data_IF_915269679889
#
_entry.id   IF_915269679889
#
_cell.length_a   1.000
_cell.length_b   1.000
_cell.length_c   1.000
_cell.angle_alpha   90.00
_cell.angle_beta   90.00
_cell.angle_gamma   90.00
#
_symmetry.space_group_name_H-M   'P 1'
#
loop_
_entity.id
_entity.type
_entity.pdbx_description
1 polymer ?
#
# COMPACT_ATOMS: atom_id res chain seq x y z
N UNK A 1 -2.78 1.18 -9.44
CA UNK A 1 -3.54 2.72 -8.77
C UNK A 1 -3.26 1.76 -7.03
N UNK A 2 -2.87 2.79 -6.66
CA UNK A 2 -2.78 2.93 -4.72
C UNK A 2 -4.24 2.92 -4.32
N UNK A 3 -4.45 2.23 -3.14
CA UNK A 3 -5.57 2.01 -2.28
C UNK A 3 -5.06 2.08 -0.93
N UNK A 4 -6.11 2.76 0.00
CA UNK A 4 -7.48 3.33 -0.77
C UNK A 4 -7.24 4.56 -0.77
N UNK A 5 -8.47 5.55 -1.30
CA UNK A 5 -9.07 6.54 -1.83
C UNK A 5 -8.55 7.72 -0.84
N UNK A 6 -7.64 8.20 -0.55
CA UNK A 6 -6.80 9.14 0.22
C UNK A 6 -5.16 9.05 1.08
N UNK A 7 -4.81 7.76 0.09
CA UNK A 7 -3.46 7.80 0.07
C UNK A 7 -2.80 8.28 -1.15
N UNK A 8 -1.78 9.31 -1.12
CA UNK A 8 -0.79 9.92 -2.39
C UNK A 8 0.62 9.27 -2.38
N UNK A 9 1.26 9.92 -3.02
CA UNK A 9 2.81 9.87 -3.23
C UNK A 9 3.48 11.02 -3.13
N UNK A 10 4.15 11.34 -2.00
CA UNK A 10 4.91 12.71 -1.28
C UNK A 10 6.04 12.30 -2.02
N UNK A 11 6.94 13.36 -2.94
CA UNK A 11 7.46 13.42 -3.61
C UNK A 11 8.59 14.02 -2.69
N UNK A 12 8.29 15.04 -1.39
CA UNK A 12 9.45 15.30 -0.98
C UNK A 12 9.73 13.83 -0.15
N UNK A 13 9.24 13.43 0.59
CA UNK A 13 9.93 11.61 1.39
C UNK A 13 10.05 10.99 0.29
N UNK A 14 10.07 10.79 -1.11
CA UNK A 14 9.69 9.45 -1.67
C UNK A 14 9.29 8.31 -1.91
N UNK A 15 7.72 8.55 -0.96
CA UNK A 15 7.07 7.79 -0.46
C UNK A 15 5.57 7.94 -0.45
N UNK A 16 4.68 6.56 -0.62
CA UNK A 16 3.59 6.77 -0.56
C UNK A 16 3.01 6.79 0.94
N UNK A 17 2.22 8.04 1.04
CA UNK A 17 1.29 8.43 2.18
C UNK A 17 0.24 7.88 2.78
N UNK A 18 -0.14 7.61 3.51
CA UNK A 18 -1.87 7.33 3.94
C UNK A 18 -1.90 8.04 5.37
N UNK A 19 -2.99 9.41 5.28
CA UNK A 19 -3.28 9.99 6.61
C UNK A 19 -4.02 9.22 7.60
N UNK A 20 -3.27 9.51 8.97
CA UNK A 20 -3.77 8.53 9.89
C UNK A 20 -5.44 8.69 10.22
N UNK A 21 -5.99 10.26 9.77
CA UNK A 21 -7.35 10.12 9.55
C UNK A 21 -8.32 9.16 9.06
N UNK A 22 -7.83 9.15 7.92
CA UNK A 22 -8.47 7.96 6.96
C UNK A 22 -8.32 7.10 7.31
N UNK A 23 -7.56 6.40 8.28
CA UNK A 23 -7.61 5.30 8.93
C UNK A 23 -8.42 4.95 9.73
N UNK A 24 -7.81 5.92 11.42
CA UNK A 24 -8.92 6.32 12.07
C UNK A 24 -11.06 6.57 12.14
N UNK A 25 -10.76 6.96 11.23
CA UNK A 25 -12.26 7.37 11.21
C UNK A 25 -13.24 6.57 9.63
N UNK A 26 -12.28 5.24 9.16
CA UNK A 26 -12.44 4.48 8.45
C UNK A 26 -13.94 3.90 9.07
N UNK A 27 -14.71 3.19 8.81
CA UNK A 27 -16.02 1.80 9.26
C UNK A 27 -14.76 0.68 9.10
N UNK A 28 -13.63 0.64 8.60
CA UNK A 28 -12.98 -0.57 8.82
C UNK A 28 -11.75 -0.41 8.86
N UNK A 29 -11.05 0.35 9.85
CA UNK A 29 -9.43 0.58 9.95
C UNK A 29 -8.43 -0.60 9.15
N UNK A 30 -8.93 -1.78 9.82
CA UNK A 30 -7.75 -2.71 9.43
C UNK A 30 -7.69 -3.02 7.78
N UNK A 31 -9.01 -3.25 7.46
CA UNK A 31 -9.10 -3.44 6.15
C UNK A 31 -8.41 -2.42 5.35
N UNK A 32 -8.62 -0.94 5.26
CA UNK A 32 -8.19 0.44 4.73
C UNK A 32 -6.92 0.21 5.54
N UNK A 33 -6.07 0.11 6.00
CA UNK A 33 -4.59 0.05 6.26
C UNK A 33 -3.89 -1.46 5.50
N UNK A 34 -4.72 -2.27 5.15
CA UNK A 34 -4.05 -3.54 4.60
C UNK A 34 -4.04 -3.51 3.37
N UNK A 35 -5.17 -2.85 2.61
CA UNK A 35 -5.51 -2.55 1.35
C UNK A 35 -3.89 -1.28 0.94
N UNK A 36 -4.01 -0.56 1.91
CA UNK A 36 -2.05 0.44 1.58
C UNK A 36 -1.30 -0.28 1.36
N UNK A 37 -0.89 -0.95 2.42
CA UNK A 37 0.08 -1.85 2.63
C UNK A 37 0.16 -2.95 1.41
N UNK A 38 -0.74 -3.46 0.54
CA UNK A 38 -0.54 -3.84 -0.38
C UNK A 38 -0.71 -3.72 -1.72
N UNK A 39 -1.02 -2.59 -1.84
CA UNK A 39 -1.28 -2.10 -3.26
C UNK A 39 0.54 -0.92 -3.34
N UNK A 40 0.68 -0.70 -1.94
CA UNK A 40 1.94 -0.10 -2.32
C UNK A 40 3.09 -0.86 -2.42
N UNK A 41 3.10 -1.94 -1.61
CA UNK A 41 4.27 -3.08 -2.21
C UNK A 41 3.54 -3.41 -3.28
N UNK A 42 2.77 -3.77 -4.14
CA UNK A 42 2.19 -3.98 -5.44
C UNK A 42 3.26 -2.92 -6.24
N UNK A 43 2.59 -1.90 -6.41
CA UNK A 43 3.35 -0.81 -7.09
C UNK A 43 4.91 -0.74 -7.02
N UNK A 44 5.31 -0.45 -5.65
CA UNK A 44 6.78 -0.58 -5.33
C UNK A 44 8.00 -2.04 -6.18
N UNK A 45 7.30 -3.12 -6.04
CA UNK A 45 7.72 -4.35 -6.17
C UNK A 45 7.37 -4.47 -8.56
N UNK A 46 6.45 -3.55 -8.70
CA UNK A 46 6.29 -3.30 -9.88
C UNK A 46 7.10 -2.57 -10.46
N UNK A 47 7.57 -2.00 -9.95
CA UNK A 47 8.62 -0.80 -10.11
C UNK A 47 9.97 -1.13 -10.46
N UNK A 48 10.25 -1.98 -9.14
CA UNK A 48 11.14 -2.19 -9.03
C UNK A 48 11.83 -3.69 -9.76
N UNK A 49 10.74 -4.07 -10.46
CA UNK A 49 11.31 -5.19 -11.55
C UNK A 49 11.32 -6.53 -10.41
N UNK A 50 10.87 -6.46 -9.23
CA UNK A 50 10.82 -7.77 -8.31
C UNK A 50 10.72 -9.01 -8.67
N UNK A 51 11.12 -9.73 -8.62
CA UNK A 51 10.64 -11.19 -8.55
C UNK A 51 9.78 -11.70 -7.80
N UNK A 52 8.33 -11.37 -8.01
CA UNK A 52 7.46 -11.05 -7.11
C UNK A 52 6.83 -12.85 -6.78
N UNK A 53 7.08 -13.45 -7.89
CA UNK A 53 6.98 -15.30 -7.42
C UNK A 53 7.85 -15.79 -6.49
N UNK A 54 9.08 -15.32 -6.24
CA UNK A 54 10.11 -15.76 -5.25
C UNK A 54 9.71 -14.96 -4.54
N UNK A 55 9.30 -14.24 -3.60
CA UNK A 55 9.22 -12.94 -2.68
C UNK A 55 7.56 -13.32 -2.26
N UNK A 56 6.86 -13.54 -2.97
CA UNK A 56 5.12 -14.22 -2.34
C UNK A 56 5.36 -15.25 -1.96
N UNK A 57 4.95 -15.46 -0.47
CA UNK A 57 4.75 -17.01 0.47
C UNK A 57 3.28 -16.96 -0.33
N UNK A 58 3.23 -18.25 -1.12
CA UNK A 58 1.80 -19.15 -1.55
C UNK A 58 1.30 -19.36 -0.21
N UNK A 59 -0.03 -18.39 0.17
CA UNK A 59 -0.78 -19.05 1.15
C UNK A 59 -1.40 -20.42 1.37
N UNK A 60 -0.31 -21.05 2.20
CA UNK A 60 -1.07 -22.57 2.94
C UNK A 60 -2.28 -22.39 3.12
#
# INVERSE_FOLDING_TARGET
>A
AVEPGGAYYSTKLGEYVLPYEAVRTAPDPDAVLLAFLRTTYAAAADAGGWDRERLERRRG
#
